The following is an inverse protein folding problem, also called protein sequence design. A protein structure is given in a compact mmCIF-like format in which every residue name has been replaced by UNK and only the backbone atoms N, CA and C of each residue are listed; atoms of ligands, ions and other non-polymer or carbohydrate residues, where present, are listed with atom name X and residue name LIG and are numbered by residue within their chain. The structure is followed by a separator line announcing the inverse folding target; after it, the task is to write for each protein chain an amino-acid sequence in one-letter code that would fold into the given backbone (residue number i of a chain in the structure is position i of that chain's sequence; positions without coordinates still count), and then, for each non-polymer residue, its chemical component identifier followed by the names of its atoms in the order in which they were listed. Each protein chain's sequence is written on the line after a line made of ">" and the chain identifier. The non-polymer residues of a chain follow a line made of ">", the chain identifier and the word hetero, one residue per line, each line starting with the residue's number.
data_IF_665331165232
#
_entry.id   IF_665331165232
#
_cell.length_a   1.000
_cell.length_b   1.000
_cell.length_c   1.000
_cell.angle_alpha   90.00
_cell.angle_beta   90.00
_cell.angle_gamma   90.00
#
_symmetry.space_group_name_H-M   'P 1'
#
loop_
_entity.id
_entity.type
_entity.pdbx_description
1 polymer ?
#
# COMPACT_ATOMS: atom_id res chain seq x y z
N UNK A 1 24.47 59.93 -27.18
CA UNK A 1 25.58 58.89 -27.54
C UNK A 1 26.02 58.27 -26.30
N UNK A 2 25.05 57.52 -26.36
CA UNK A 2 25.51 56.14 -25.04
C UNK A 2 26.77 55.35 -25.59
N UNK A 3 27.24 55.61 -24.89
CA UNK A 3 28.57 54.60 -24.47
C UNK A 3 27.91 53.13 -23.83
N UNK A 4 28.04 52.13 -25.21
CA UNK A 4 27.82 51.10 -24.32
C UNK A 4 29.01 50.40 -23.46
N UNK A 5 29.13 50.04 -22.36
CA UNK A 5 29.99 49.24 -21.66
C UNK A 5 30.10 47.86 -21.97
N UNK A 6 31.35 47.30 -23.07
CA UNK A 6 31.41 46.46 -23.29
C UNK A 6 32.10 45.68 -22.26
N UNK A 7 31.07 44.37 -21.51
CA UNK A 7 31.45 43.20 -20.85
C UNK A 7 32.79 42.45 -20.83
N UNK A 8 33.54 42.62 -19.51
CA UNK A 8 34.82 41.53 -19.70
C UNK A 8 34.71 40.10 -20.19
N UNK A 9 35.63 39.46 -20.28
CA UNK A 9 35.44 37.95 -20.03
C UNK A 9 35.27 37.25 -18.64
N UNK A 10 36.56 38.40 -17.97
CA UNK A 10 36.71 37.67 -16.79
C UNK A 10 35.03 37.87 -15.96
N UNK A 11 34.63 39.16 -15.75
CA UNK A 11 33.01 39.57 -15.34
C UNK A 11 32.17 38.49 -15.20
N UNK A 12 32.23 37.81 -16.70
CA UNK A 12 31.29 37.04 -17.28
C UNK A 12 31.58 35.59 -17.04
N UNK A 13 32.72 35.14 -16.51
CA UNK A 13 33.17 34.04 -16.36
C UNK A 13 32.78 33.78 -14.16
N UNK A 14 33.43 35.38 -14.15
CA UNK A 14 33.07 34.88 -12.44
C UNK A 14 31.76 34.72 -12.28
N UNK A 15 30.75 35.53 -13.13
CA UNK A 15 29.33 35.44 -12.49
C UNK A 15 28.46 33.86 -13.13
N UNK A 16 29.04 33.15 -14.21
CA UNK A 16 29.11 32.34 -14.60
C UNK A 16 29.28 31.37 -13.12
N UNK A 17 30.77 31.03 -12.64
CA UNK A 17 31.31 30.59 -11.28
C UNK A 17 30.17 30.44 -10.26
N UNK A 18 29.78 32.15 -9.51
CA UNK A 18 29.02 32.32 -8.55
C UNK A 18 27.54 31.65 -9.16
N UNK A 19 26.93 31.59 -10.04
CA UNK A 19 25.85 31.08 -9.93
C UNK A 19 25.69 29.20 -10.34
N UNK A 20 26.77 28.68 -10.81
CA UNK A 20 27.10 27.92 -10.43
C UNK A 20 27.46 27.15 -9.15
N UNK A 21 28.24 27.68 -8.37
CA UNK A 21 28.43 27.40 -7.11
C UNK A 21 27.12 27.32 -6.36
N UNK A 22 26.02 28.75 -6.42
CA UNK A 22 24.99 28.48 -5.74
C UNK A 22 23.81 27.67 -6.52
N UNK A 23 23.95 27.17 -8.03
CA UNK A 23 23.11 26.30 -8.44
C UNK A 23 24.02 24.40 -7.71
N UNK A 24 25.15 24.24 -7.35
CA UNK A 24 25.47 23.09 -7.05
C UNK A 24 25.09 22.89 -5.31
N UNK A 25 24.83 23.93 -4.64
CA UNK A 25 24.17 24.03 -3.20
C UNK A 25 22.93 23.88 -2.80
N UNK A 26 21.98 24.61 -4.33
CA UNK A 26 20.90 24.81 -3.80
C UNK A 26 20.09 23.37 -4.87
N UNK A 27 20.60 22.82 -5.33
CA UNK A 27 19.90 21.60 -5.84
C UNK A 27 19.78 20.63 -4.96
N UNK A 28 20.88 19.90 -4.33
CA UNK A 28 20.67 18.96 -3.35
C UNK A 28 19.32 19.65 -2.39
N UNK A 29 19.27 20.35 -1.53
CA UNK A 29 18.34 20.98 -0.73
C UNK A 29 16.91 21.23 -1.60
N UNK A 30 16.84 21.42 -2.51
CA UNK A 30 15.40 21.64 -3.71
C UNK A 30 14.67 20.25 -3.91
N UNK A 31 16.19 19.34 -3.97
CA UNK A 31 15.40 17.74 -3.94
C UNK A 31 15.41 17.46 -2.66
N UNK A 32 15.88 17.54 -1.54
CA UNK A 32 15.02 16.78 -0.13
C UNK A 32 14.15 17.62 0.34
N UNK A 33 13.79 18.56 0.11
CA UNK A 33 12.38 19.53 0.12
C UNK A 33 11.84 18.65 -0.19
N UNK A 34 11.30 18.48 -1.66
CA UNK A 34 10.23 17.57 -2.51
C UNK A 34 10.52 16.63 -2.20
N UNK A 35 11.21 15.98 -1.40
CA UNK A 35 10.70 14.41 -1.16
C UNK A 35 10.10 14.28 0.31
N UNK A 36 10.99 14.89 1.15
CA UNK A 36 9.90 15.55 2.48
C UNK A 36 8.66 15.81 2.18
N UNK A 37 8.07 16.57 0.93
CA UNK A 37 6.68 17.05 0.81
C UNK A 37 6.53 16.14 0.41
N UNK A 38 6.66 15.05 -0.41
CA UNK A 38 5.92 13.91 -1.85
C UNK A 38 6.03 12.76 -0.19
N UNK A 39 6.93 13.00 1.06
CA UNK A 39 6.62 11.82 2.10
C UNK A 39 5.23 12.09 3.17
N UNK A 40 5.23 13.45 2.73
CA UNK A 40 4.08 14.08 3.66
C UNK A 40 2.64 13.54 3.52
N UNK A 41 3.23 13.61 1.80
CA UNK A 41 1.86 13.35 0.98
C UNK A 41 1.41 12.23 0.95
N UNK A 42 2.27 10.67 1.15
CA UNK A 42 2.24 9.46 1.45
C UNK A 42 1.23 9.33 2.77
N UNK A 43 2.14 10.19 3.66
CA UNK A 43 1.64 9.57 5.21
C UNK A 43 0.30 10.15 5.22
N UNK A 44 0.09 11.59 4.72
CA UNK A 44 -1.12 11.95 4.72
C UNK A 44 -1.91 10.80 3.84
N UNK A 45 -1.88 9.76 3.00
CA UNK A 45 -2.64 9.01 2.12
C UNK A 45 -3.06 8.30 2.86
N UNK A 46 -2.03 7.62 3.66
CA UNK A 46 -2.07 6.44 4.60
C UNK A 46 -3.09 6.93 6.00
N UNK A 47 -3.15 7.95 6.27
CA UNK A 47 -4.09 8.98 7.06
C UNK A 47 -5.56 8.81 7.01
N UNK A 48 -5.30 8.83 5.74
CA UNK A 48 -7.08 9.12 5.27
C UNK A 48 -7.53 7.41 5.00
N UNK A 49 -6.77 6.39 4.68
CA UNK A 49 -7.36 5.11 4.66
C UNK A 49 -7.54 4.54 6.18
N UNK A 50 -6.74 5.12 6.76
CA UNK A 50 -6.90 4.26 8.65
C UNK A 50 -8.20 5.26 9.19
N UNK A 51 -8.53 6.27 8.81
CA UNK A 51 -9.24 7.53 8.90
C UNK A 51 -11.12 6.19 8.43
N UNK A 52 -10.73 6.11 6.92
CA UNK A 52 -11.84 5.70 6.09
C UNK A 52 -12.36 4.11 6.89
N UNK A 53 -11.11 3.26 8.00
CA UNK A 53 -11.56 2.10 8.14
C UNK A 53 -11.96 2.40 9.46
N UNK A 54 -11.76 3.36 10.23
CA UNK A 54 -12.46 3.43 11.57
C UNK A 54 -13.89 4.13 11.24
N UNK A 55 -14.17 5.10 10.28
CA UNK A 55 -15.44 5.36 9.77
C UNK A 55 -16.44 4.22 9.55
N UNK A 56 -15.61 2.80 8.52
CA UNK A 56 -16.08 1.81 8.41
C UNK A 56 -16.44 1.14 9.69
N UNK A 57 -15.19 0.62 10.50
CA UNK A 57 -15.93 -0.01 11.85
C UNK A 57 -17.16 1.02 12.59
N UNK A 58 -16.96 2.28 12.59
CA UNK A 58 -17.50 2.80 13.47
C UNK A 58 -18.84 2.24 13.26
N UNK A 59 -19.44 2.11 12.06
CA UNK A 59 -20.77 1.69 10.97
C UNK A 59 -21.21 0.38 11.59
N UNK A 60 -20.25 -0.48 11.00
CA UNK A 60 -20.32 -2.17 11.10
C UNK A 60 -19.66 -2.60 12.11
N UNK A 61 -19.05 -2.54 12.96
CA UNK A 61 -18.43 -2.73 13.81
C UNK A 61 -17.23 -3.78 14.23
N UNK A 62 -16.79 -3.70 13.25
CA UNK A 62 -15.43 -4.55 12.35
C UNK A 62 -14.89 -3.74 10.99
N UNK A 63 -13.84 -4.19 11.14
CA UNK A 63 -13.21 -3.43 10.15
C UNK A 63 -13.65 -4.32 8.74
N UNK A 64 -13.23 -3.58 7.31
CA UNK A 64 -13.44 -4.18 6.14
C UNK A 64 -12.70 -5.63 6.53
N UNK A 65 -13.43 -6.69 5.88
CA UNK A 65 -11.93 -7.81 5.33
C UNK A 65 -11.03 -7.20 4.38
N UNK A 66 -9.73 -8.01 4.10
CA UNK A 66 -8.68 -7.71 3.20
C UNK A 66 -9.36 -8.54 1.75
N UNK A 67 -10.01 -9.06 1.95
CA UNK A 67 -10.59 -9.68 0.23
C UNK A 67 -11.63 -10.32 1.26
N UNK A 68 -13.19 -10.59 0.00
CA UNK A 68 -14.23 -10.20 -0.15
C UNK A 68 -14.28 -11.95 -0.32
N UNK A 69 -14.97 -12.55 0.34
CA UNK A 69 -15.22 -14.02 0.07
C UNK A 69 -13.79 -15.29 -0.22
N UNK A 70 -13.58 -16.24 -0.51
CA UNK A 70 -12.55 -17.40 -0.11
C UNK A 70 -11.98 -18.05 -1.88
N UNK A 71 -11.35 -18.58 -1.88
CA UNK A 71 -10.69 -19.29 -3.03
C UNK A 71 -11.99 -20.64 -3.02
N UNK A 72 -12.68 -20.13 -4.18
CA UNK A 72 -13.91 -21.13 -4.44
C UNK A 72 -15.23 -20.61 -4.06
N UNK A 73 -16.30 -21.52 -3.86
CA UNK A 73 -17.64 -21.08 -3.64
C UNK A 73 -18.00 -21.42 -1.92
N UNK A 74 -17.40 -19.96 -1.34
CA UNK A 74 -18.27 -19.75 -0.21
C UNK A 74 -19.87 -18.91 -0.53
N UNK A 75 -20.74 -19.22 0.67
CA UNK A 75 -21.64 -18.19 0.64
C UNK A 75 -21.66 -17.20 1.24
N UNK A 76 -22.05 -15.68 1.30
CA UNK A 76 -23.13 -15.42 0.22
C UNK A 76 -21.18 -15.64 -0.94
N UNK A 77 -21.65 -15.68 -2.29
CA UNK A 77 -20.96 -15.80 -3.52
C UNK A 77 -20.17 -14.75 -3.60
N UNK A 78 -19.23 -14.39 -3.04
CA UNK A 78 -18.55 -13.32 -3.24
C UNK A 78 -17.77 -12.93 -4.04
N UNK A 79 -17.74 -11.97 -5.22
CA UNK A 79 -17.01 -11.95 -6.65
C UNK A 79 -15.36 -12.27 -6.45
N UNK A 80 -14.96 -11.59 -7.32
CA UNK A 80 -13.56 -12.16 -7.88
C UNK A 80 -12.85 -11.58 -7.03
N UNK A 81 -12.19 -12.16 -5.81
CA UNK A 81 -11.30 -11.72 -5.08
C UNK A 81 -11.22 -10.39 -4.63
N UNK A 82 -12.69 -9.71 -4.66
CA UNK A 82 -12.59 -8.49 -4.35
C UNK A 82 -11.65 -7.67 -3.23
N UNK A 83 -11.50 -6.61 -2.68
CA UNK A 83 -10.52 -6.29 -1.99
C UNK A 83 -11.37 -5.42 -1.17
N UNK A 84 -10.98 -5.27 0.33
CA UNK A 84 -11.73 -4.37 1.34
C UNK A 84 -11.51 -3.16 0.86
N UNK A 85 -10.44 -2.66 0.08
CA UNK A 85 -10.45 -1.20 -0.11
C UNK A 85 -11.64 -0.79 -1.29
N UNK A 86 -12.11 -1.50 -1.25
CA UNK A 86 -13.65 -1.16 -2.35
C UNK A 86 -14.42 -0.88 -1.69
N UNK A 87 -14.45 -1.80 0.22
CA UNK A 87 -15.87 -0.90 1.20
C UNK A 87 -15.87 -0.33 1.79
N UNK A 88 -14.39 0.74 0.97
CA UNK A 88 -13.57 1.87 1.96
C UNK A 88 -14.16 3.06 1.08
N UNK A 89 -14.72 2.97 -0.31
CA UNK A 89 -14.97 4.04 -0.56
C UNK A 89 -15.88 4.85 -1.01
N UNK A 90 -16.83 4.72 0.24
CA UNK A 90 -18.15 5.30 0.74
C UNK A 90 -17.17 6.57 1.29
N UNK A 91 -16.23 6.30 2.37
CA UNK A 91 -15.91 6.78 3.14
C UNK A 91 -15.09 7.57 2.87
N UNK A 92 -14.28 7.56 1.52
CA UNK A 92 -13.06 8.41 1.32
C UNK A 92 -14.31 9.06 -0.49
N UNK A 93 -15.17 9.18 0.30
CA UNK A 93 -16.07 9.96 -1.09
C UNK A 93 -16.31 9.57 -2.44
N UNK A 94 -16.01 8.30 -2.51
CA UNK A 94 -15.95 7.90 -4.00
C UNK A 94 -17.48 6.97 -3.84
N UNK A 95 -18.25 7.57 -3.25
CA UNK A 95 -20.22 6.55 -3.40
C UNK A 95 -20.21 6.11 -4.88
N UNK A 96 -19.90 7.37 -5.89
CA UNK A 96 -20.16 7.00 -7.55
C UNK A 96 -19.32 6.11 -7.94
N UNK A 97 -18.37 5.59 -7.19
CA UNK A 97 -17.69 4.69 -7.80
C UNK A 97 -17.88 3.14 -7.13
N UNK A 98 -18.27 3.37 -5.94
CA UNK A 98 -18.55 2.38 -4.99
C UNK A 98 -19.83 1.43 -5.27
N UNK A 99 -20.85 2.08 -6.07
CA UNK A 99 -22.40 2.05 -6.68
C UNK A 99 -21.81 1.11 -7.50
N UNK A 100 -20.87 1.31 -8.48
CA UNK A 100 -20.64 0.63 -9.88
C UNK A 100 -19.84 -0.94 -9.53
N UNK A 101 -19.46 -1.32 -8.18
CA UNK A 101 -19.05 -2.52 -7.82
C UNK A 101 -20.45 -3.40 -7.32
N UNK A 102 -21.60 -2.73 -7.09
CA UNK A 102 -22.63 -3.24 -6.61
C UNK A 102 -22.50 -4.39 -5.08
N UNK A 103 -21.37 -4.15 -4.41
CA UNK A 103 -20.81 -5.19 -3.31
C UNK A 103 -21.87 -5.65 -2.59
N UNK A 104 -23.01 -5.24 -2.33
CA UNK A 104 -23.85 -5.79 -1.50
C UNK A 104 -25.19 -5.29 -2.40
N UNK A 105 -26.06 -6.09 -3.07
CA UNK A 105 -27.61 -6.48 -3.08
C UNK A 105 -28.54 -7.45 -2.80
N UNK A 106 -29.58 -7.68 -2.91
CA UNK A 106 -30.70 -8.69 -1.89
C UNK A 106 -30.35 -9.89 -2.89
N UNK A 107 -29.54 -9.78 -3.84
CA UNK A 107 -29.63 -11.52 -4.57
C UNK A 107 -27.98 -11.09 -4.23
N UNK A 108 -27.26 -10.82 -3.98
CA UNK A 108 -25.91 -11.50 -3.19
C UNK A 108 -24.86 -12.18 -4.29
N UNK A 109 -25.24 -11.47 -5.68
CA UNK A 109 -24.35 -12.18 -6.85
C UNK A 109 -23.11 -11.06 -6.95
N UNK A 110 -22.22 -11.00 -6.93
CA UNK A 110 -20.98 -9.45 -7.19
C UNK A 110 -21.07 -9.68 -9.04
N UNK A 111 -20.90 -9.55 -9.76
CA UNK A 111 -20.82 -9.78 -11.61
C UNK A 111 -19.83 -10.23 -11.47
N UNK A 112 -19.72 -11.78 -12.56
CA UNK A 112 -18.37 -12.53 -12.82
C UNK A 112 -18.09 -11.72 -13.60
N UNK A 113 -17.92 -10.33 -13.83
CA UNK A 113 -17.19 -9.82 -14.44
C UNK A 113 -16.93 -8.45 -14.01
N UNK A 114 -16.25 -7.26 -13.37
CA UNK A 114 -16.27 -5.61 -13.25
C UNK A 114 -16.49 -5.24 -14.46
N UNK A 115 -17.03 -4.22 -14.96
CA UNK A 115 -16.53 -3.30 -15.96
C UNK A 115 -15.17 -2.91 -15.81
N UNK A 116 -14.28 -2.93 -17.44
CA UNK A 116 -12.92 -1.80 -17.30
C UNK A 116 -13.04 -0.73 -16.55
N UNK A 117 -14.08 0.19 -17.31
CA UNK A 117 -14.03 1.73 -16.66
C UNK A 117 -13.68 1.92 -14.74
N UNK A 118 -14.53 0.80 -14.45
CA UNK A 118 -14.66 0.91 -12.58
C UNK A 118 -12.98 0.10 -12.38
N UNK A 119 -12.45 -0.91 -12.68
CA UNK A 119 -11.32 -1.38 -12.04
C UNK A 119 -9.80 -0.73 -12.48
N UNK A 120 -10.07 0.46 -13.86
CA UNK A 120 -9.08 0.77 -13.89
C UNK A 120 -9.49 2.00 -13.58
N UNK A 121 -9.75 2.63 -13.15
CA UNK A 121 -10.26 3.77 -12.16
C UNK A 121 -9.51 3.84 -10.79
N UNK A 122 -8.64 4.79 -10.48
CA UNK A 122 -7.78 4.75 -9.80
C UNK A 122 -8.11 6.00 -8.54
N UNK A 123 -8.49 5.66 -7.56
CA UNK A 123 -8.68 6.96 -6.14
C UNK A 123 -7.49 7.37 -5.71
N UNK A 124 -7.32 8.79 -5.86
CA UNK A 124 -6.08 9.61 -5.59
C UNK A 124 -5.60 9.40 -3.97
N UNK A 125 -6.62 8.87 -3.19
CA UNK A 125 -6.41 8.46 -1.73
C UNK A 125 -5.24 7.13 -1.97
N UNK A 126 -5.24 6.38 -2.71
CA UNK A 126 -4.62 5.12 -3.33
C UNK A 126 -3.14 5.28 -3.70
N UNK A 127 -2.69 6.66 -3.71
CA UNK A 127 -1.53 6.77 -4.54
C UNK A 127 -0.54 7.65 -3.27
N UNK A 128 0.82 7.21 -3.52
CA UNK A 128 1.78 8.05 -2.94
C UNK A 128 2.81 8.65 -4.28
N UNK A 129 2.72 10.45 -4.23
CA UNK A 129 3.54 11.02 -4.97
C UNK A 129 4.64 9.82 -5.35
N UNK A 130 5.71 9.44 -3.89
CA UNK A 130 6.73 8.86 -4.44
C UNK A 130 6.78 7.55 -5.19
N UNK A 131 5.76 6.66 -5.45
CA UNK A 131 5.46 5.63 -6.29
C UNK A 131 6.13 5.74 -7.63
N UNK A 132 6.56 5.10 -8.27
CA UNK A 132 7.14 5.23 -9.68
C UNK A 132 6.34 3.96 -10.49
N UNK A 133 4.98 3.28 -9.76
CA UNK A 133 4.20 2.51 -10.89
C UNK A 133 3.82 3.21 -11.48
N UNK A 134 3.29 2.04 -12.83
CA UNK A 134 2.18 2.52 -14.06
C UNK A 134 0.89 3.29 -13.11
N UNK A 135 0.32 3.87 -13.54
CA UNK A 135 -1.52 3.63 -13.07
C UNK A 135 -1.88 3.02 -13.33
N UNK A 136 -1.86 1.93 -14.25
CA UNK A 136 -3.12 0.98 -15.10
C UNK A 136 -1.77 0.00 -15.78
N UNK A 137 -2.29 -1.06 -15.89
CA UNK A 137 -1.16 -2.04 -16.47
C UNK A 137 -2.66 -3.31 -17.56
N UNK A 138 -2.35 -3.32 -18.08
CA UNK A 138 -3.12 -5.16 -18.96
C UNK A 138 -2.84 -6.32 -18.10
N UNK A 139 -3.94 -7.13 -17.99
CA UNK A 139 -4.21 -8.45 -17.48
C UNK A 139 -5.03 -8.85 -18.22
N UNK A 140 -4.85 -10.09 -19.31
CA UNK A 140 -5.92 -10.57 -19.74
C UNK A 140 -7.05 -9.85 -20.60
N UNK A 141 -6.20 -8.86 -21.64
CA UNK A 141 -7.14 -8.06 -22.29
C UNK A 141 -8.14 -6.90 -21.33
N UNK A 142 -7.64 -6.74 -19.85
CA UNK A 142 -7.97 -5.83 -19.40
C UNK A 142 -7.55 -4.80 -18.54
N UNK A 143 -7.18 -3.56 -18.58
CA UNK A 143 -6.52 -2.51 -17.87
C UNK A 143 -6.94 -2.54 -16.44
N UNK A 144 -6.16 -2.34 -15.39
CA UNK A 144 -6.26 -2.40 -13.96
C UNK A 144 -5.07 -1.63 -13.47
N UNK A 145 -6.30 -0.72 -12.52
CA UNK A 145 -5.94 0.48 -11.63
C UNK A 145 -4.72 -0.30 -10.47
N UNK A 146 -3.58 0.71 -10.21
CA UNK A 146 -2.48 -0.09 -9.27
C UNK A 146 -2.60 1.11 -7.93
N UNK A 147 -2.21 0.34 -7.06
CA UNK A 147 -2.14 1.38 -5.73
C UNK A 147 -1.13 1.15 -5.60
N UNK A 148 -0.54 2.45 -4.51
CA UNK A 148 0.41 2.19 -3.66
C UNK A 148 0.36 1.87 -2.09
N UNK A 149 -0.39 1.61 -1.74
CA UNK A 149 -0.60 0.89 -0.30
C UNK A 149 -1.62 -0.47 -0.46
N UNK A 150 -1.18 -1.28 0.64
CA UNK A 150 -1.65 -2.86 0.57
C UNK A 150 -1.87 -2.88 2.23
N UNK A 151 -3.01 -3.76 2.24
CA UNK A 151 -3.45 -4.05 3.62
C UNK A 151 -2.05 -5.14 4.34
N UNK A 152 -2.16 -5.01 5.63
CA UNK A 152 -1.01 -5.68 6.15
C UNK A 152 -1.62 -7.08 6.76
N UNK A 153 -1.63 -8.34 5.84
CA UNK A 153 -2.60 -9.72 6.26
C UNK A 153 -1.61 -10.46 7.59
N UNK A 154 -0.56 -10.06 7.77
CA UNK A 154 0.10 -11.22 9.01
C UNK A 154 1.43 -10.93 8.67
N UNK A 155 2.07 -12.10 9.14
CA UNK A 155 3.69 -12.49 9.28
C UNK A 155 3.42 -13.88 8.52
N UNK A 156 2.55 -14.71 8.18
CA UNK A 156 2.39 -15.60 7.49
C UNK A 156 2.57 -15.50 5.79
N UNK A 157 3.73 -15.48 5.46
CA UNK A 157 3.99 -14.97 3.79
C UNK A 157 3.94 -16.32 2.80
N UNK A 158 4.76 -16.16 2.03
CA UNK A 158 4.91 -17.30 1.13
C UNK A 158 5.71 -18.64 1.40
N UNK A 159 6.76 -18.67 2.35
CA UNK A 159 6.84 -19.84 2.96
C UNK A 159 5.76 -21.04 3.30
N UNK A 160 4.57 -20.34 4.09
CA UNK A 160 3.44 -21.35 3.89
C UNK A 160 2.68 -21.44 2.55
N UNK A 161 2.71 -21.18 1.93
CA UNK A 161 2.65 -21.40 0.02
C UNK A 161 1.53 -20.59 -0.11
N UNK A 162 0.33 -21.25 -0.64
CA UNK A 162 -1.29 -20.76 -0.27
C UNK A 162 -2.17 -21.71 0.06
N UNK A 163 -1.77 -21.85 1.53
CA UNK A 163 -2.75 -22.69 2.22
C UNK A 163 -3.51 -22.03 3.15
N UNK A 164 -4.19 -22.36 4.09
CA UNK A 164 -5.54 -21.70 4.90
C UNK A 164 -4.14 -20.73 5.55
N UNK A 165 -3.15 -20.79 6.15
CA UNK A 165 -2.53 -19.96 7.14
C UNK A 165 -2.44 -18.79 6.67
N UNK A 166 -2.26 -18.58 5.12
CA UNK A 166 -1.73 -17.18 4.56
C UNK A 166 -2.78 -16.46 4.14
N UNK A 167 -4.28 -17.19 4.59
CA UNK A 167 -5.68 -16.59 4.04
C UNK A 167 -6.03 -16.46 5.35
N UNK A 168 -6.90 -17.00 5.70
CA UNK A 168 -7.56 -16.68 6.98
C UNK A 168 -7.39 -16.85 7.93
N UNK A 169 -6.17 -18.17 8.43
CA UNK A 169 -5.65 -18.29 9.77
C UNK A 169 -4.61 -17.01 9.82
N UNK A 170 -4.13 -15.93 9.08
CA UNK A 170 -3.13 -15.25 9.09
C UNK A 170 -3.73 -14.21 10.22
N UNK A 171 -2.33 -13.61 10.99
CA UNK A 171 -2.58 -13.25 12.10
C UNK A 171 -2.80 -11.77 12.10
N UNK A 172 -2.36 -10.64 10.90
CA UNK A 172 -3.24 -9.53 10.94
C UNK A 172 -4.56 -8.97 11.27
N UNK A 173 -4.66 -7.68 11.08
CA UNK A 173 -6.08 -7.40 10.67
C UNK A 173 -7.48 -7.54 9.62
N UNK A 174 -6.43 -7.85 8.60
CA UNK A 174 -6.85 -7.73 7.01
C UNK A 174 -6.79 -9.07 6.07
N UNK A 175 -7.80 -10.10 6.95
CA UNK A 175 -7.89 -11.62 5.90
C UNK A 175 -8.56 -11.91 5.10
N UNK A 176 -8.54 -12.94 4.13
CA UNK A 176 -9.58 -13.56 3.97
C UNK A 176 -10.87 -13.83 4.06
N UNK A 177 -12.20 -13.02 3.80
CA UNK A 177 -13.43 -13.67 4.28
C UNK A 177 -13.77 -13.04 5.92
N UNK A 178 -13.11 -12.97 6.77
CA UNK A 178 -13.34 -12.84 8.00
C UNK A 178 -13.04 -11.59 8.30
N UNK A 179 -13.57 -10.75 8.99
CA UNK A 179 -13.49 -9.36 9.51
C UNK A 179 -13.53 -9.38 11.18
N UNK A 180 -12.46 -8.10 11.42
CA UNK A 180 -12.06 -8.26 12.66
C UNK A 180 -12.31 -6.65 13.72
N UNK A 181 -12.71 -6.29 14.88
CA UNK A 181 -12.59 -5.22 15.14
C UNK A 181 -11.52 -4.76 16.05
N UNK A 182 -11.78 -3.45 16.77
CA UNK A 182 -10.99 -2.98 17.74
C UNK A 182 -10.64 -3.86 19.05
N UNK A 183 -11.54 -4.86 19.00
CA UNK A 183 -11.71 -5.58 20.28
C UNK A 183 -10.72 -6.98 19.96
N UNK A 184 -10.29 -6.85 18.74
CA UNK A 184 -9.12 -8.00 18.42
C UNK A 184 -7.77 -7.73 18.27
N UNK A 185 -7.57 -6.45 18.14
CA UNK A 185 -6.00 -5.61 18.38
C UNK A 185 -5.78 -5.66 19.83
N UNK A 186 -5.46 -6.95 20.50
CA UNK A 186 -4.94 -7.10 21.87
C UNK A 186 -3.84 -6.55 22.09
N UNK A 187 -2.77 -6.27 21.68
CA UNK A 187 -1.40 -5.49 21.75
C UNK A 187 -1.61 -4.19 21.51
N UNK A 188 -2.88 -3.69 21.45
CA UNK A 188 -3.31 -2.22 21.53
C UNK A 188 -3.08 -1.50 19.63
N UNK A 189 -4.51 -0.83 19.43
CA UNK A 189 -4.30 -0.46 18.26
C UNK A 189 -3.01 0.14 17.96
N UNK A 190 -2.42 0.98 18.27
CA UNK A 190 -1.07 1.47 18.48
C UNK A 190 0.29 0.76 17.74
N UNK A 191 0.11 -0.40 18.32
CA UNK A 191 0.79 -1.51 17.49
C UNK A 191 0.66 -2.61 16.70
N UNK A 192 -0.64 -2.37 15.75
CA UNK A 192 -0.80 -2.99 14.62
C UNK A 192 -0.54 -2.22 13.36
N UNK A 193 0.02 -2.74 12.44
CA UNK A 193 0.14 -2.07 11.70
C UNK A 193 -1.33 -2.77 10.17
N UNK A 194 -1.98 -1.65 9.95
CA UNK A 194 -2.76 -1.68 9.38
C UNK A 194 -2.84 -1.69 7.45
N UNK A 195 -2.09 -0.69 7.19
CA UNK A 195 -2.02 -0.65 6.03
C UNK A 195 -0.19 -0.25 5.72
N UNK A 196 0.37 -0.52 4.36
CA UNK A 196 2.08 -0.48 3.98
C UNK A 196 2.04 0.39 2.94
N UNK A 197 2.88 0.67 2.30
CA UNK A 197 3.45 1.14 0.88
C UNK A 197 4.06 -0.57 0.11
N UNK A 198 3.28 -0.16 -0.93
CA UNK A 198 4.36 -1.09 -2.21
C UNK A 198 4.88 -0.69 -3.10
N UNK A 199 6.07 -1.32 -3.87
CA UNK A 199 6.29 -0.85 -5.10
C UNK A 199 6.60 -1.81 -5.90
N UNK A 200 6.84 -1.47 -7.56
CA UNK A 200 6.65 -2.06 -8.41
C UNK A 200 5.62 -3.12 -8.83
N UNK A 201 4.25 -2.44 -8.39
CA UNK A 201 2.60 -3.59 -8.17
C UNK A 201 2.19 -3.54 -9.66
N UNK A 202 3.14 -3.11 -10.75
CA UNK A 202 2.83 -3.46 -12.62
C UNK A 202 3.40 -4.59 -12.83
N UNK A 203 4.23 -5.07 -12.19
CA UNK A 203 5.04 -6.49 -12.56
C UNK A 203 4.14 -7.71 -12.37
N UNK A 204 3.92 -8.41 -13.49
CA UNK A 204 3.69 -9.66 -13.76
C UNK A 204 3.64 -10.59 -12.00
N UNK A 205 4.55 -10.55 -11.77
CA UNK A 205 5.37 -11.05 -10.29
C UNK A 205 4.92 -10.86 -9.43
N UNK A 206 4.17 -9.35 -8.94
CA UNK A 206 4.31 -8.49 -7.75
C UNK A 206 3.19 -7.48 -7.97
N UNK A 207 2.37 -7.46 -8.77
CA UNK A 207 0.88 -7.23 -8.83
C UNK A 207 0.68 -6.28 -7.30
N UNK A 208 0.07 -5.19 -8.03
CA UNK A 208 -0.71 -4.23 -6.80
C UNK A 208 -1.87 -3.54 -7.30
N UNK A 209 -2.99 -4.65 -7.66
CA UNK A 209 -4.51 -4.15 -8.12
C UNK A 209 -5.48 -4.08 -7.17
N UNK A 210 -5.73 -2.45 -6.75
CA UNK A 210 -6.45 -2.11 -5.42
C UNK A 210 -7.73 -2.55 -5.52
N UNK A 211 -8.41 -3.18 -6.86
CA UNK A 211 -9.80 -3.81 -6.80
C UNK A 211 -9.42 -5.26 -5.80
N UNK A 212 -8.67 -5.88 -5.88
CA UNK A 212 -8.38 -7.60 -5.68
C UNK A 212 -7.86 -7.91 -4.69
N UNK A 213 -8.07 -8.14 -3.77
CA UNK A 213 -7.52 -9.12 -2.01
C UNK A 213 -7.23 -11.07 -3.01
N UNK A 214 -5.54 -10.59 -3.33
CA UNK A 214 -4.87 -11.90 -3.04
C UNK A 214 -3.58 -12.33 -2.42
N UNK A 215 -3.68 -13.44 -1.89
CA UNK A 215 -2.56 -13.66 -1.25
C UNK A 215 -0.95 -13.44 -1.75
N UNK A 216 0.01 -12.51 -1.32
CA UNK A 216 1.05 -12.72 -1.51
C UNK A 216 1.16 -11.63 -2.60
N UNK A 217 0.04 -11.20 -3.36
CA UNK A 217 -0.48 -9.85 -4.59
C UNK A 217 -0.89 -8.94 -3.88
N UNK A 218 -1.49 -8.24 -4.69
CA UNK A 218 -2.43 -7.02 -5.32
C UNK A 218 -2.28 -6.36 -3.33
N UNK A 219 -3.19 -6.27 -3.10
CA UNK A 219 -3.60 -5.46 -1.86
C UNK A 219 -3.65 -5.89 -0.68
N UNK A 220 -3.03 -7.06 -0.81
CA UNK A 220 -2.91 -7.79 0.35
C UNK A 220 -1.38 -8.68 0.60
N UNK A 221 -0.82 -7.81 1.70
CA UNK A 221 1.17 -8.42 1.87
C UNK A 221 1.39 -8.58 3.49
N UNK A 222 2.32 -9.23 3.49
CA UNK A 222 2.51 -9.90 4.63
C UNK A 222 4.04 -9.62 5.05
N UNK A 223 4.71 -9.53 5.89
CA UNK A 223 5.93 -9.19 6.46
C UNK A 223 6.63 -10.24 6.88
N UNK A 224 6.44 -11.49 6.00
CA UNK A 224 7.59 -12.36 6.05
C UNK A 224 9.01 -12.14 5.61
N UNK A 225 8.74 -11.50 4.37
CA UNK A 225 10.32 -11.20 3.99
C UNK A 225 10.80 -9.65 4.36
N UNK A 226 12.12 -9.38 4.09
CA UNK A 226 12.00 -7.80 5.18
C UNK A 226 11.77 -6.90 3.72
N UNK A 227 11.81 -5.97 4.87
CA UNK A 227 11.23 -4.68 4.38
C UNK A 227 12.41 -4.23 2.86
N UNK A 228 11.68 -3.40 1.94
CA UNK A 228 12.27 -3.37 0.45
C UNK A 228 12.58 -4.31 -0.13
N UNK A 229 12.38 -6.01 0.53
CA UNK A 229 12.60 -7.10 -0.59
C UNK A 229 12.47 -6.93 -2.39
N UNK A 230 13.09 -7.13 -3.07
CA UNK A 230 12.52 -6.61 -4.60
C UNK A 230 11.83 -7.71 -5.54
N UNK A 231 11.20 -7.53 -6.09
CA UNK A 231 10.13 -8.85 -6.94
C UNK A 231 11.03 -9.62 -7.20
N UNK A 232 10.56 -11.05 -7.01
CA UNK A 232 11.19 -12.01 -7.56
C UNK A 232 12.57 -12.71 -6.63
N UNK A 233 12.94 -11.91 -5.11
CA UNK A 233 13.57 -12.04 -4.54
C UNK A 233 12.90 -12.46 -3.43
N UNK A 234 13.77 -12.89 -2.11
CA UNK A 234 13.90 -13.51 -0.46
C UNK A 234 12.80 -14.46 -1.36
N UNK A 235 11.88 -15.23 0.47
CA UNK A 235 10.99 -16.44 0.40
C UNK A 235 10.28 -16.07 -1.02
N UNK A 236 9.78 -16.96 -1.88
CA UNK A 236 8.81 -16.64 -2.71
C UNK A 236 7.78 -18.07 -2.93
N UNK A 237 6.57 -17.88 -3.54
CA UNK A 237 6.03 -18.97 -3.83
C UNK A 237 5.66 -18.98 -5.48
N UNK A 238 5.61 -19.97 -6.30
CA UNK A 238 4.93 -20.45 -7.15
C UNK A 238 3.08 -20.64 -7.50
N UNK A 239 2.38 -20.36 -7.18
CA UNK A 239 1.38 -21.09 -7.56
C UNK A 239 0.72 -21.19 -9.17
N UNK A 240 1.83 -20.19 -9.72
CA UNK A 240 1.18 -20.22 -11.76
C UNK A 240 2.53 -19.90 -12.07
N UNK A 241 3.68 -20.50 -11.98
CA UNK A 241 5.27 -20.49 -12.60
C UNK A 241 5.91 -19.02 -12.29
N UNK A 242 5.22 -18.25 -11.39
CA UNK A 242 5.84 -16.72 -11.40
C UNK A 242 6.39 -16.82 -9.87
N UNK A 243 7.64 -16.34 -9.70
CA UNK A 243 8.01 -16.21 -8.56
C UNK A 243 7.37 -14.77 -7.36
N UNK A 244 6.16 -14.91 -6.34
CA UNK A 244 5.82 -13.71 -6.06
C UNK A 244 6.35 -13.92 -4.41
N UNK A 245 7.04 -12.30 -3.80
CA UNK A 245 6.94 -12.82 -2.11
C UNK A 245 6.64 -11.84 -1.02
N UNK A 246 5.09 -11.10 -1.87
CA UNK A 246 4.68 -10.61 -0.84
C UNK A 246 5.25 -9.42 -0.29
N UNK A 247 6.19 -9.03 -0.12
CA UNK A 247 6.80 -8.05 0.45
C UNK A 247 6.21 -6.59 0.27
N UNK A 248 6.15 -5.72 1.62
CA UNK A 248 5.95 -4.06 1.20
C UNK A 248 7.39 -3.72 0.96
N UNK A 249 7.26 -2.54 0.09
CA UNK A 249 8.47 -1.55 -0.33
C UNK A 249 8.17 -0.09 -0.62
N UNK A 250 8.92 0.56 -0.20
CA UNK A 250 8.86 2.19 -1.27
C UNK A 250 10.51 2.56 -1.68
N UNK A 251 10.16 3.74 -1.91
CA UNK A 251 10.71 4.28 -2.33
C UNK A 251 11.62 5.37 -1.94
N UNK A 252 10.82 6.01 -0.58
CA UNK A 252 11.25 6.52 0.70
C UNK A 252 13.05 6.37 0.98
N UNK A 253 13.79 7.24 1.11
CA UNK A 253 15.25 6.91 1.37
C UNK A 253 14.97 6.30 2.77
N UNK A 254 15.82 4.83 3.11
CA UNK A 254 16.43 4.07 4.33
C UNK A 254 14.66 3.49 4.97
N UNK A 255 13.56 3.64 4.01
CA UNK A 255 12.46 2.78 4.80
C UNK A 255 10.68 3.09 4.00
N UNK A 256 10.36 2.74 4.51
CA UNK A 256 8.48 2.90 4.49
C UNK A 256 7.63 3.30 5.74
N UNK A 257 7.05 3.87 4.81
CA UNK A 257 5.11 4.52 5.81
C UNK A 257 4.70 3.50 5.88
N UNK A 258 4.21 2.96 7.56
CA UNK A 258 3.13 2.55 7.33
C UNK A 258 1.97 2.72 8.49
N UNK A 259 0.90 2.79 8.26
CA UNK A 259 -0.24 3.50 8.82
C UNK A 259 -0.96 2.66 9.91
N UNK A 260 -1.31 2.60 11.07
CA UNK A 260 -1.52 1.90 12.81
C UNK A 260 -2.87 1.79 12.80
N UNK A 261 -3.57 1.16 13.42
CA UNK A 261 -4.68 1.08 13.90
C UNK A 261 -5.36 1.64 14.43
N UNK A 262 -4.12 3.09 15.56
CA UNK A 262 -4.47 4.24 16.18
C UNK A 262 -4.70 5.63 15.08
N UNK A 263 -4.55 5.81 14.13
CA UNK A 263 -4.27 6.54 13.27
C UNK A 263 -3.11 7.19 12.84
N UNK A 264 -2.31 6.85 13.33
CA UNK A 264 -0.49 7.36 13.99
C UNK A 264 -0.21 6.38 12.39
N UNK A 265 0.78 7.16 11.66
CA UNK A 265 1.24 6.81 10.27
C UNK A 265 3.14 6.76 10.95
N UNK A 266 4.08 5.84 11.33
CA UNK A 266 5.26 5.79 11.34
C UNK A 266 5.98 5.49 10.37
N UNK A 267 7.16 5.58 9.98
CA UNK A 267 8.31 5.28 9.18
C UNK A 267 8.98 3.62 10.05
N UNK A 268 9.29 3.08 9.25
CA UNK A 268 10.01 2.15 9.68
C UNK A 268 11.19 2.19 8.38
N UNK A 269 12.53 2.01 9.15
CA UNK A 269 13.63 1.44 8.93
C UNK A 269 13.69 0.39 8.17
N UNK A 270 13.80 0.26 7.03
CA UNK A 270 14.68 -1.12 5.70
C UNK A 270 15.65 -2.39 6.58
N UNK A 271 16.22 -1.46 8.07
CA UNK A 271 17.16 -2.02 8.86
C UNK A 271 16.28 -2.66 9.64
N UNK A 272 15.07 -2.69 9.85
CA UNK A 272 14.28 -3.08 11.42
C UNK A 272 14.24 -4.45 11.20
N UNK A 273 14.18 -4.97 12.97
CA UNK A 273 14.26 -6.89 13.25
C UNK A 273 13.34 -7.34 12.48
N UNK A 274 13.48 -7.97 11.79
CA UNK A 274 12.85 -9.09 11.17
C UNK A 274 11.90 -9.27 12.23
N UNK A 275 11.99 -9.68 13.50
CA UNK A 275 11.12 -10.78 14.10
C UNK A 275 9.93 -9.32 15.03
N UNK A 276 10.70 -7.83 15.22
CA UNK A 276 10.11 -7.05 15.70
C UNK A 276 8.60 -6.87 14.57
N UNK A 277 9.50 -6.03 12.87
CA UNK A 277 8.17 -6.31 12.06
C UNK A 277 7.53 -6.89 11.90
N UNK A 278 7.93 -8.74 12.41
CA UNK A 278 6.68 -9.56 11.63
C UNK A 278 5.69 -9.43 12.88
N UNK A 279 5.83 -9.06 14.33
CA UNK A 279 5.42 -8.58 15.39
C UNK A 279 4.46 -7.56 15.38
N UNK A 280 4.88 -6.46 14.28
CA UNK A 280 4.13 -5.08 14.44
C UNK A 280 2.45 -5.50 13.38
N UNK A 281 2.90 -6.48 12.42
CA UNK A 281 1.63 -6.90 11.80
C UNK A 281 0.77 -8.11 12.36
N UNK A 282 1.38 -8.61 13.52
CA UNK A 282 -0.12 -9.41 14.11
C UNK A 282 -1.36 -8.36 15.22
N UNK A 283 -2.68 -9.11 14.91
CA UNK A 283 -3.44 -8.12 15.66
C UNK A 283 -3.47 -8.43 17.08
N UNK A 284 -2.84 -9.59 17.67
CA UNK A 284 -2.48 -10.22 18.74
C UNK A 284 -1.49 -11.30 18.90
N UNK A 285 -0.22 -10.86 19.20
CA UNK A 285 1.02 -11.41 19.51
C UNK A 285 0.86 -11.83 21.00
N UNK A 286 0.87 -11.25 21.86
CA UNK A 286 0.61 -11.35 22.87
C UNK A 286 2.49 -10.85 23.83
N UNK A 287 2.62 -10.24 22.68
CA UNK A 287 4.00 -9.62 23.34
C UNK A 287 4.52 -8.18 22.98
N UNK A 288 5.29 -8.06 24.01
CA UNK A 288 5.73 -6.46 24.41
C UNK A 288 6.28 -5.94 22.64
N UNK A 289 6.02 -5.03 21.71
CA UNK A 289 6.47 -4.45 20.98
C UNK A 289 6.78 -2.81 20.98
N UNK A 290 7.94 -3.38 21.53
CA UNK A 290 9.04 -1.91 21.99
C UNK A 290 8.99 -1.23 20.60
N UNK A 291 8.92 0.25 20.66
CA UNK A 291 9.17 0.90 19.56
C UNK A 291 10.66 1.46 19.61
N UNK A 292 11.09 1.06 18.41
CA UNK A 292 12.54 1.91 18.21
C UNK A 292 11.99 3.51 17.63
N UNK A 293 12.08 4.32 19.46
CA UNK A 293 12.54 5.02 18.78
C UNK A 293 14.04 5.49 18.47
#
# INVERSE_FOLDING_TARGET
>A
MHMRRAFTLVELLVVIAIIGVLIALLLPAVQQAREAARRMQCTNGQKQLVLAMHNYEGTFRVYPTGRLGCDGACAPQNGPATSGFVLLLPFLEQDNLYQQFAPYGPDNTFPESLPESVVNTRPEAFVCPSSTMKQSFEISGKDWATASYAFVSGHYGPSEQTGAKVKWENTGMFVYRDSYGNRDALDGLSNVMFVGEVISGDLTNHLNRWTVGTRHLDSLRTTENPLNTPPGQGITTSPYGEAYNGAFGSRHPGGANFGYGDGSVHFLSETINLDLYKLLSQRASGKVKASQN
#
